data_IF_532652112167
#
_entry.id   IF_532652112167
#
_cell.length_a   1.000
_cell.length_b   1.000
_cell.length_c   1.000
_cell.angle_alpha   90.00
_cell.angle_beta   90.00
_cell.angle_gamma   90.00
#
_symmetry.space_group_name_H-M   'P 1'
#
loop_
_entity.id
_entity.type
_entity.pdbx_description
1 polymer ?
#
# COMPACT_ATOMS: atom_id res chain seq x y z
N UNK A 1 -8.15 -0.34 -19.02
CA UNK A 1 -8.84 0.68 -17.72
C UNK A 1 -9.68 1.31 -18.50
N UNK A 2 -11.18 1.35 -17.59
CA UNK A 2 -12.05 2.01 -18.38
C UNK A 2 -12.26 3.72 -17.95
N UNK A 3 -13.13 4.17 -17.51
CA UNK A 3 -13.15 5.70 -16.79
C UNK A 3 -12.66 5.37 -15.89
N UNK A 4 -11.24 6.50 -15.22
CA UNK A 4 -10.66 6.55 -13.86
C UNK A 4 -10.88 8.26 -13.49
N UNK A 5 -11.15 7.68 -12.23
CA UNK A 5 -10.78 9.73 -11.52
C UNK A 5 -9.53 9.38 -10.74
N UNK A 6 -8.79 9.99 -10.75
CA UNK A 6 -7.54 10.82 -10.31
C UNK A 6 -7.51 11.37 -8.91
N UNK A 7 -6.89 11.38 -8.00
CA UNK A 7 -7.23 12.04 -6.74
C UNK A 7 -5.70 12.15 -6.06
N UNK A 8 -5.71 12.84 -5.20
CA UNK A 8 -4.17 13.32 -4.20
C UNK A 8 -3.96 12.45 -3.39
N UNK A 9 -4.97 11.20 -3.01
CA UNK A 9 -4.65 9.92 -2.38
C UNK A 9 -6.10 8.85 -2.35
N UNK A 10 -5.22 7.61 -2.30
CA UNK A 10 -6.34 6.67 -1.92
C UNK A 10 -7.41 6.81 -1.15
N UNK A 11 -6.88 7.49 0.12
CA UNK A 11 -7.76 8.23 1.11
C UNK A 11 -9.44 8.93 0.25
N UNK A 12 -8.73 10.12 -0.54
CA UNK A 12 -9.73 11.01 -1.33
C UNK A 12 -10.29 9.94 -2.24
N UNK A 13 -9.41 8.72 -3.20
CA UNK A 13 -10.69 8.24 -3.57
C UNK A 13 -11.88 7.66 -2.96
N UNK A 14 -11.79 7.45 -1.75
CA UNK A 14 -12.83 6.58 -0.28
C UNK A 14 -13.54 7.68 -0.19
N UNK A 15 -13.07 8.67 -0.09
CA UNK A 15 -13.90 9.90 0.58
C UNK A 15 -14.84 10.30 -0.57
N UNK A 16 -14.30 10.24 -1.76
CA UNK A 16 -15.49 10.49 -3.06
C UNK A 16 -16.33 9.43 -3.37
N UNK A 17 -16.01 8.37 -3.32
CA UNK A 17 -17.18 7.50 -3.68
C UNK A 17 -17.92 6.93 -2.04
N UNK A 18 -17.49 7.44 -0.62
CA UNK A 18 -18.36 7.28 0.40
C UNK A 18 -19.16 8.78 0.18
N UNK A 19 -18.75 9.79 -0.41
CA UNK A 19 -20.02 10.54 -0.24
C UNK A 19 -20.79 10.52 -1.92
N UNK A 20 -21.16 9.85 -2.89
CA UNK A 20 -21.61 9.53 -3.80
C UNK A 20 -22.32 8.52 -3.47
N UNK A 21 -21.83 7.41 -2.77
CA UNK A 21 -22.98 6.81 -2.52
C UNK A 21 -23.49 6.33 -1.57
N UNK A 22 -23.33 6.86 -0.30
CA UNK A 22 -24.38 7.54 0.68
C UNK A 22 -24.18 6.27 1.99
N UNK A 23 -23.05 4.93 1.93
CA UNK A 23 -23.09 4.19 2.42
C UNK A 23 -23.14 4.61 4.26
N UNK A 24 -23.75 3.71 4.65
CA UNK A 24 -24.07 4.07 6.10
C UNK A 24 -22.92 3.55 7.16
N UNK A 25 -22.24 2.01 6.76
CA UNK A 25 -21.46 1.50 7.01
C UNK A 25 -20.60 0.86 6.10
N UNK A 26 -19.34 0.21 7.08
CA UNK A 26 -18.11 0.28 6.11
C UNK A 26 -18.11 -1.01 6.73
N UNK A 27 -17.51 -2.29 6.26
CA UNK A 27 -16.87 -3.31 6.61
C UNK A 27 -15.21 -3.65 5.79
N UNK A 28 -14.42 -3.99 7.14
CA UNK A 28 -12.98 -3.53 6.75
C UNK A 28 -12.32 -4.80 7.26
N UNK A 29 -11.56 -5.17 6.58
CA UNK A 29 -10.44 -6.34 7.49
C UNK A 29 -9.85 -5.42 8.45
N UNK A 30 -10.15 -7.01 9.51
CA UNK A 30 -9.30 -6.24 11.43
C UNK A 30 -7.93 -5.88 10.64
N UNK A 31 -6.89 -6.71 9.83
CA UNK A 31 -5.57 -5.57 9.46
C UNK A 31 -5.84 -4.59 8.25
N UNK A 32 -5.88 -4.00 8.66
CA UNK A 32 -5.78 -2.00 7.58
C UNK A 32 -5.00 -1.21 7.86
N UNK A 33 -4.99 -0.46 7.66
CA UNK A 33 -4.10 0.94 7.43
C UNK A 33 -5.00 2.23 8.94
N UNK A 34 -4.97 2.12 9.81
CA UNK A 34 -5.91 2.06 10.95
C UNK A 34 -6.49 3.81 11.13
N UNK A 35 -5.21 4.64 10.09
CA UNK A 35 -4.89 6.17 9.93
C UNK A 35 -6.52 6.58 9.05
N UNK A 36 -6.41 5.43 8.26
CA UNK A 36 -7.39 5.06 6.95
C UNK A 36 -8.76 5.20 7.57
N UNK A 37 -9.01 4.14 8.46
CA UNK A 37 -10.28 4.21 9.34
C UNK A 37 -11.04 5.53 10.36
N UNK A 38 -9.61 5.77 10.86
CA UNK A 38 -9.97 6.63 11.39
C UNK A 38 -10.35 7.71 10.26
N UNK A 39 -10.09 7.99 9.60
CA UNK A 39 -10.34 9.43 8.58
C UNK A 39 -11.84 8.62 7.73
N UNK A 40 -12.08 7.66 7.79
CA UNK A 40 -13.50 7.03 6.92
C UNK A 40 -14.97 7.49 8.42
N UNK A 41 -14.12 6.95 9.54
CA UNK A 41 -15.24 7.66 10.43
C UNK A 41 -15.56 8.37 10.53
N UNK A 42 -14.92 9.63 10.55
CA UNK A 42 -15.01 11.23 10.17
C UNK A 42 -15.99 11.66 8.88
N UNK A 43 -16.07 10.60 8.13
CA UNK A 43 -17.14 10.97 7.17
C UNK A 43 -18.38 10.16 7.58
N UNK A 44 -18.59 9.97 8.82
CA UNK A 44 -19.98 9.61 9.07
C UNK A 44 -20.22 8.29 9.02
N UNK A 45 -19.44 7.62 8.28
CA UNK A 45 -19.59 5.89 8.16
C UNK A 45 -19.52 5.37 9.56
N UNK A 46 -19.72 4.20 10.20
CA UNK A 46 -19.69 3.01 10.72
C UNK A 46 -18.33 2.51 10.42
N UNK A 47 -17.86 1.59 11.10
CA UNK A 47 -16.51 0.46 10.72
C UNK A 47 -17.16 -0.47 11.58
N UNK A 48 -17.28 -1.77 10.85
CA UNK A 48 -17.05 -2.91 11.92
C UNK A 48 -15.65 -3.71 10.91
N UNK A 49 -14.92 -4.49 11.83
CA UNK A 49 -14.20 -5.19 11.21
C UNK A 49 -14.62 -6.49 10.65
N UNK A 50 -14.06 -7.28 10.33
CA UNK A 50 -14.05 -9.07 10.28
C UNK A 50 -12.47 -9.60 9.72
N UNK A 51 -12.81 -10.43 10.37
CA UNK A 51 -11.21 -11.43 10.35
C UNK A 51 -10.72 -11.45 9.42
N UNK A 52 -9.96 -10.89 8.48
CA UNK A 52 -9.30 -11.04 7.36
C UNK A 52 -7.69 -10.23 7.57
N UNK A 53 -6.58 -11.49 7.33
CA UNK A 53 -5.42 -10.94 7.05
C UNK A 53 -4.30 -11.26 6.42
N UNK A 54 -3.17 -11.04 5.79
CA UNK A 54 -2.26 -11.40 4.79
C UNK A 54 -2.32 -12.83 4.51
N UNK A 55 -2.40 -13.63 5.45
CA UNK A 55 -2.27 -15.11 5.78
C UNK A 55 -3.23 -16.05 5.51
N UNK A 56 -4.58 -15.08 5.35
CA UNK A 56 -6.01 -15.58 5.20
C UNK A 56 -6.25 -16.38 4.34
N UNK A 57 -6.70 -17.93 3.80
CA UNK A 57 -7.29 -18.57 2.49
C UNK A 57 -8.27 -19.06 2.34
N UNK A 58 -9.61 -18.79 3.35
CA UNK A 58 -10.90 -18.60 3.00
C UNK A 58 -11.69 -17.17 3.52
N UNK A 59 -10.86 -16.15 2.78
CA UNK A 59 -11.66 -14.94 3.16
C UNK A 59 -12.59 -14.90 2.32
N UNK A 60 -12.26 -15.98 1.16
CA UNK A 60 -13.92 -15.59 0.00
C UNK A 60 -15.32 -15.84 0.57
N UNK A 61 -15.02 -17.11 1.77
CA UNK A 61 -16.32 -17.58 2.27
C UNK A 61 -16.67 -16.93 3.78
N UNK A 62 -15.81 -16.46 3.95
CA UNK A 62 -15.64 -15.47 5.07
C UNK A 62 -16.85 -14.22 4.91
N UNK A 63 -16.41 -13.79 3.72
CA UNK A 63 -16.86 -12.59 3.40
C UNK A 63 -18.60 -12.70 2.79
N UNK A 64 -18.67 -13.92 2.14
CA UNK A 64 -20.41 -14.08 2.12
C UNK A 64 -20.82 -14.12 3.01
N UNK A 65 -20.55 -15.08 4.47
CA UNK A 65 -21.41 -14.93 5.68
C UNK A 65 -21.71 -13.93 6.56
N UNK A 66 -21.29 -12.32 5.97
CA UNK A 66 -21.24 -11.74 7.10
C UNK A 66 -22.37 -11.36 7.06
N UNK A 67 -22.97 -10.92 8.54
CA UNK A 67 -24.69 -10.20 8.70
C UNK A 67 -24.63 -8.53 8.06
N UNK A 68 -24.75 -8.77 6.91
CA UNK A 68 -25.01 -7.65 6.07
C UNK A 68 -26.62 -6.87 6.41
N UNK A 69 -26.35 -5.63 6.47
CA UNK A 69 -27.77 -4.79 6.54
C UNK A 69 -27.38 -4.04 5.30
N UNK A 70 -28.68 -3.01 5.49
CA UNK A 70 -29.05 -2.78 4.12
C UNK A 70 -27.70 -1.59 4.17
N UNK A 71 -27.44 -0.63 3.52
CA UNK A 71 -26.61 0.33 3.55
C UNK A 71 -25.30 0.01 3.59
N UNK A 72 -24.62 -1.00 3.91
CA UNK A 72 -23.45 -1.51 4.17
C UNK A 72 -22.77 -1.68 2.47
N UNK A 73 -21.53 -1.49 2.95
CA UNK A 73 -20.23 -1.47 1.78
C UNK A 73 -19.27 -2.56 2.55
N UNK A 74 -18.83 -3.55 1.76
CA UNK A 74 -17.67 -4.18 1.83
C UNK A 74 -16.40 -3.57 1.18
N UNK A 75 -15.36 -3.29 2.64
CA UNK A 75 -13.88 -3.26 1.83
C UNK A 75 -13.12 -4.33 1.63
N UNK A 76 -12.57 -4.93 0.34
CA UNK A 76 -11.54 -5.79 0.57
C UNK A 76 -10.22 -5.39 0.29
N UNK A 77 -9.00 -5.92 0.59
CA UNK A 77 -7.43 -5.19 0.31
C UNK A 77 -7.55 -6.92 -0.40
N UNK A 78 -6.45 -6.17 -1.77
CA UNK A 78 -4.99 -6.89 -2.26
C UNK A 78 -3.99 -7.54 -1.58
N UNK A 79 -3.85 -7.64 -0.49
CA UNK A 79 -2.64 -7.59 0.42
C UNK A 79 -1.19 -7.91 -0.10
N UNK A 80 -0.76 -6.96 -0.74
CA UNK A 80 1.02 -7.41 -1.06
C UNK A 80 1.12 -8.33 -1.97
N UNK A 81 0.04 -8.49 -2.76
CA UNK A 81 0.21 -9.25 -4.25
C UNK A 81 -0.21 -11.05 -3.96
N UNK A 82 -0.19 -10.95 -2.38
CA UNK A 82 0.35 -12.53 -2.29
C UNK A 82 -1.28 -13.46 -2.29
N UNK A 83 -2.28 -12.73 -3.03
CA UNK A 83 -3.65 -13.70 -3.08
C UNK A 83 -3.95 -13.52 -4.43
N UNK A 84 -3.86 -14.69 -4.97
CA UNK A 84 -5.11 -14.84 -6.37
C UNK A 84 -5.90 -13.55 -6.62
N UNK A 85 -6.56 -13.89 -7.86
CA UNK A 85 -8.05 -13.34 -7.91
C UNK A 85 -9.05 -13.44 -6.75
N UNK A 86 -9.76 -12.96 -6.22
CA UNK A 86 -10.77 -13.26 -5.16
C UNK A 86 -12.09 -12.87 -6.55
N UNK A 87 -13.18 -13.99 -5.99
CA UNK A 87 -14.37 -13.23 -6.77
C UNK A 87 -15.57 -12.20 -5.50
N UNK A 88 -16.00 -11.58 -6.20
CA UNK A 88 -17.50 -10.40 -5.31
C UNK A 88 -18.63 -11.58 -5.43
N UNK A 89 -19.06 -12.94 -6.67
CA UNK A 89 -19.91 -13.56 -6.50
C UNK A 89 -20.77 -13.78 -5.59
N UNK A 90 -21.82 -13.73 -5.13
CA UNK A 90 -23.00 -14.12 -4.09
C UNK A 90 -22.37 -13.02 -3.21
N UNK A 91 -21.70 -12.08 -2.60
CA UNK A 91 -22.34 -11.05 -1.62
C UNK A 91 -22.96 -10.19 -2.18
N UNK A 92 -23.93 -10.17 -0.71
CA UNK A 92 -25.37 -9.19 -0.96
C UNK A 92 -25.40 -7.70 -1.12
N UNK A 93 -23.52 -6.83 -0.79
CA UNK A 93 -23.57 -5.58 -0.58
C UNK A 93 -22.58 -5.32 -1.90
N UNK A 94 -22.52 -3.88 -1.88
CA UNK A 94 -21.27 -3.49 -3.21
C UNK A 94 -20.09 -3.24 -1.82
N UNK A 95 -19.34 -3.63 -3.06
CA UNK A 95 -17.84 -4.47 -2.89
C UNK A 95 -16.97 -3.20 -3.65
N UNK A 96 -16.24 -2.55 -2.64
CA UNK A 96 -14.81 -1.47 -2.98
C UNK A 96 -13.66 -2.38 -2.54
N UNK A 97 -12.71 -3.06 -3.66
CA UNK A 97 -11.69 -3.62 -3.60
C UNK A 97 -10.52 -2.38 -3.53
N UNK A 98 -9.47 -2.33 -2.19
CA UNK A 98 -8.22 -1.73 -2.47
C UNK A 98 -6.91 -2.64 -2.58
N UNK A 99 -6.40 -2.17 -3.97
CA UNK A 99 -5.46 -2.43 -4.68
C UNK A 99 -4.14 -1.98 -4.68
N UNK A 100 -3.76 -0.86 -4.11
CA UNK A 100 -2.49 -0.30 -3.47
C UNK A 100 -1.29 -0.82 -3.23
N UNK A 101 -1.05 -1.98 -3.32
CA UNK A 101 -0.25 -2.80 -2.77
C UNK A 101 0.49 -4.02 -4.38
N UNK A 102 -0.75 -4.01 -4.79
CA UNK A 102 -0.83 -5.00 -6.22
C UNK A 102 -1.96 -4.45 -7.31
N UNK A 103 -1.46 -3.10 -7.70
CA UNK A 103 -2.18 -2.51 -8.83
C UNK A 103 -2.64 -3.04 -10.12
N UNK A 104 -1.15 -3.86 -10.33
CA UNK A 104 -1.29 -4.57 -11.67
C UNK A 104 -1.11 -5.85 -11.46
N UNK A 105 -1.71 -6.23 -10.64
CA UNK A 105 -1.83 -8.17 -10.48
C UNK A 105 -3.31 -8.37 -11.28
N UNK A 106 -3.57 -9.87 -11.37
CA UNK A 106 -3.98 -10.51 -11.66
C UNK A 106 -5.76 -10.34 -11.36
N UNK A 107 -5.88 -9.82 -10.19
CA UNK A 107 -6.79 -9.51 -9.19
C UNK A 107 -7.06 -8.50 -9.77
N UNK A 108 -6.08 -7.08 -9.49
CA UNK A 108 -6.61 -6.02 -10.20
C UNK A 108 -7.08 -5.76 -11.43
N UNK A 109 -6.43 -6.12 -12.18
CA UNK A 109 -7.00 -6.63 -13.58
C UNK A 109 -8.11 -7.34 -14.47
N UNK A 110 -8.64 -8.13 -13.64
CA UNK A 110 -9.53 -8.99 -13.68
C UNK A 110 -10.94 -9.06 -12.89
N UNK A 111 -10.46 -7.74 -11.73
CA UNK A 111 -11.89 -7.47 -10.37
C UNK A 111 -13.27 -7.48 -10.83
N UNK A 112 -14.45 -8.08 -10.74
CA UNK A 112 -15.48 -8.22 -10.63
C UNK A 112 -16.07 -7.58 -9.87
N UNK A 113 -15.57 -6.19 -8.96
CA UNK A 113 -16.00 -5.64 -7.51
C UNK A 113 -16.81 -4.10 -8.24
N UNK A 114 -17.96 -3.66 -7.51
CA UNK A 114 -18.59 -2.49 -7.98
C UNK A 114 -17.48 -1.54 -8.14
N UNK A 115 -16.63 -0.89 -7.36
CA UNK A 115 -15.19 -0.34 -7.45
C UNK A 115 -14.31 -0.46 -6.66
N UNK A 116 -13.30 0.07 -7.47
CA UNK A 116 -11.59 -0.56 -6.90
C UNK A 116 -11.01 1.06 -6.73
N UNK A 117 -9.91 0.88 -5.68
CA UNK A 117 -9.09 1.74 -5.43
C UNK A 117 -7.41 1.47 -5.54
N UNK A 118 -6.69 2.52 -5.56
CA UNK A 118 -5.58 2.17 -5.45
C UNK A 118 -3.83 3.28 -5.09
N UNK A 119 -3.74 3.72 -4.26
CA UNK A 119 -3.12 4.57 -3.69
C UNK A 119 -1.56 4.10 -4.72
N UNK A 120 -1.54 5.13 -5.82
CA UNK A 120 -0.40 4.90 -7.10
C UNK A 120 1.08 5.39 -6.43
N UNK A 121 0.89 6.02 -5.54
CA UNK A 121 2.41 6.24 -4.90
C UNK A 121 3.14 5.12 -4.12
N UNK A 122 2.11 4.31 -4.18
CA UNK A 122 3.31 3.06 -3.13
C UNK A 122 3.72 2.19 -4.32
N UNK A 123 3.45 2.01 -5.49
CA UNK A 123 3.63 1.45 -6.96
C UNK A 123 4.59 2.24 -7.81
N UNK A 124 4.14 3.16 -7.89
CA UNK A 124 5.05 4.57 -8.78
C UNK A 124 5.52 5.38 -8.39
N UNK A 125 6.80 6.65 -9.18
CA UNK A 125 7.90 7.39 -8.72
C UNK A 125 6.75 8.40 -8.68
N UNK A 126 6.09 8.69 -8.15
CA UNK A 126 4.82 9.92 -7.94
C UNK A 126 4.37 10.50 -6.80
N UNK A 127 4.89 11.83 -6.84
CA UNK A 127 4.84 12.69 -5.40
C UNK A 127 3.47 12.22 -4.51
N UNK A 128 2.46 12.16 -4.96
CA UNK A 128 1.36 11.87 -4.69
C UNK A 128 -0.05 10.73 -5.46
N UNK A 129 -1.29 10.16 -5.08
CA UNK A 129 -1.70 9.79 -5.73
C UNK A 129 -2.97 8.64 -5.43
N UNK A 130 -4.01 8.95 -5.70
CA UNK A 130 -4.87 7.84 -5.57
C UNK A 130 -5.99 8.01 -6.91
N UNK A 131 -6.06 6.31 -7.20
CA UNK A 131 -7.11 6.09 -8.42
C UNK A 131 -8.52 5.47 -7.80
N UNK A 132 -9.80 6.06 -8.89
CA UNK A 132 -10.45 5.22 -8.24
C UNK A 132 -11.25 4.71 -9.90
N UNK A 133 -11.78 3.20 -10.03
CA UNK A 133 -12.23 3.05 -11.23
C UNK A 133 -13.65 2.29 -10.98
N UNK A 134 -13.99 1.71 -11.26
CA UNK A 134 -15.09 0.53 -11.62
C UNK A 134 -14.93 -0.49 -12.59
N UNK A 135 -14.69 -1.54 -12.74
CA UNK A 135 -14.53 -2.98 -13.38
C UNK A 135 -16.11 -3.30 -13.93
N UNK A 136 -17.38 -2.69 -13.32
CA UNK A 136 -18.64 -3.12 -13.63
C UNK A 136 -19.33 -2.05 -14.58
N UNK A 137 -18.47 -0.76 -14.51
CA UNK A 137 -18.91 0.62 -15.61
C UNK A 137 -19.64 1.52 -14.74
N UNK A 138 -19.64 1.48 -13.10
CA UNK A 138 -20.97 2.03 -12.84
C UNK A 138 -20.52 3.72 -12.64
N UNK A 139 -21.55 4.55 -12.49
CA UNK A 139 -21.21 5.68 -12.47
C UNK A 139 -19.94 6.52 -11.82
N UNK A 140 -18.42 7.15 -11.94
CA UNK A 140 -18.03 7.69 -11.20
C UNK A 140 -18.10 8.55 -10.65
N UNK A 141 -17.68 9.58 -9.57
CA UNK A 141 -17.83 10.53 -8.93
C UNK A 141 -17.33 11.46 -9.90
N UNK A 142 -17.97 12.86 -10.01
CA UNK A 142 -16.80 14.13 -10.70
C UNK A 142 -15.68 14.24 -10.62
N UNK A 143 -14.73 14.45 -11.40
CA UNK A 143 -13.17 15.21 -11.65
C UNK A 143 -12.89 15.95 -10.90
N UNK A 144 -12.51 16.16 -9.63
CA UNK A 144 -11.94 16.98 -9.04
C UNK A 144 -10.60 17.95 -9.56
N UNK A 145 -10.52 18.82 -9.17
CA UNK A 145 -8.75 19.61 -9.54
C UNK A 145 -8.19 19.52 -8.25
N UNK A 146 -6.65 19.25 -8.64
CA UNK A 146 -5.46 19.57 -7.71
C UNK A 146 -6.52 21.08 -6.85
N UNK A 147 -6.25 20.60 -5.11
CA UNK A 147 -5.87 22.04 -4.03
C UNK A 147 -4.61 22.39 -4.41
N UNK A 148 -4.77 23.84 -3.87
CA UNK A 148 -3.28 24.73 -3.52
C UNK A 148 -2.38 24.05 -2.56
N UNK A 149 -3.39 23.60 -1.52
CA UNK A 149 -2.47 22.78 -0.84
C UNK A 149 -2.03 21.20 -0.68
N UNK A 150 -2.45 20.94 -1.72
CA UNK A 150 -2.37 19.92 -2.87
C UNK A 150 -0.72 19.93 -3.15
N UNK A 151 -1.00 21.30 -4.12
CA UNK A 151 0.31 21.51 -5.31
C UNK A 151 1.66 21.93 -4.34
N UNK A 152 1.04 22.61 -3.47
CA UNK A 152 2.37 23.02 -2.09
C UNK A 152 3.09 21.91 -1.63
N UNK A 153 2.18 20.73 -0.66
CA UNK A 153 2.69 19.33 -0.69
C UNK A 153 3.81 18.68 -2.25
N UNK A 154 3.10 18.33 -3.11
CA UNK A 154 3.64 18.14 -4.00
C UNK A 154 5.10 18.41 -4.43
N UNK A 155 5.45 19.95 -4.53
CA UNK A 155 6.22 20.98 -4.46
C UNK A 155 7.54 20.77 -4.22
N UNK A 156 7.34 20.48 -2.37
CA UNK A 156 8.19 20.20 -1.31
C UNK A 156 8.39 18.26 -1.78
N UNK A 157 7.71 17.59 -2.17
CA UNK A 157 8.02 16.34 -2.05
C UNK A 157 9.09 15.45 -3.37
N UNK A 158 8.42 16.60 -4.55
CA UNK A 158 9.28 16.34 -5.93
C UNK A 158 10.62 16.80 -5.22
N UNK A 159 11.07 17.74 -4.69
CA UNK A 159 12.50 18.25 -4.42
C UNK A 159 12.86 17.37 -3.51
N UNK A 160 12.26 16.55 -2.50
CA UNK A 160 13.03 15.39 -1.54
C UNK A 160 13.07 14.27 -2.51
N UNK A 161 12.43 13.99 -3.58
CA UNK A 161 11.95 12.85 -4.16
C UNK A 161 13.67 13.16 -5.57
N UNK A 162 14.04 14.35 -5.41
CA UNK A 162 15.20 15.17 -6.66
C UNK A 162 16.51 14.49 -5.58
N UNK A 163 16.58 14.73 -4.71
CA UNK A 163 17.27 14.79 -3.43
C UNK A 163 17.57 13.17 -3.14
N UNK A 164 16.75 12.70 -3.41
CA UNK A 164 16.93 11.01 -2.65
C UNK A 164 17.37 10.54 -4.06
N UNK A 165 16.95 10.83 -5.37
CA UNK A 165 17.55 10.13 -6.90
C UNK A 165 18.70 10.75 -6.66
N UNK A 166 19.27 11.77 -6.37
CA UNK A 166 21.01 12.63 -6.47
C UNK A 166 22.13 11.51 -5.42
N UNK A 167 21.41 11.35 -4.37
CA UNK A 167 21.57 10.44 -3.45
C UNK A 167 22.25 8.96 -3.68
N UNK A 168 20.90 8.45 -4.56
CA UNK A 168 20.99 6.74 -5.10
C UNK A 168 22.01 7.36 -6.21
N UNK A 169 22.07 7.96 -7.35
CA UNK A 169 23.35 8.12 -8.12
C UNK A 169 24.39 8.57 -8.07
N UNK A 170 24.75 9.08 -6.27
CA UNK A 170 26.57 9.23 -6.20
C UNK A 170 26.54 8.43 -4.75
N UNK A 171 25.88 6.78 -4.24
CA UNK A 171 26.30 6.60 -3.68
C UNK A 171 26.39 7.29 -2.16
N UNK A 172 25.06 8.35 -1.89
CA UNK A 172 25.70 8.99 -0.89
C UNK A 172 26.29 10.05 -0.35
N UNK A 173 27.38 10.42 -1.39
CA UNK A 173 28.33 12.08 -1.24
C UNK A 173 27.83 12.79 -1.20
N UNK A 174 27.41 12.95 -2.31
CA UNK A 174 26.83 14.31 -2.79
C UNK A 174 25.36 15.40 -1.84
N UNK A 175 24.43 14.29 -1.04
CA UNK A 175 23.51 14.64 -0.11
C UNK A 175 23.37 13.82 1.00
N UNK A 176 22.91 14.41 1.90
CA UNK A 176 22.81 13.89 3.35
C UNK A 176 21.53 13.53 3.04
N UNK A 177 21.09 12.07 3.49
CA UNK A 177 19.86 11.08 4.02
C UNK A 177 18.90 11.66 4.55
N UNK A 178 19.05 12.52 6.08
CA UNK A 178 18.46 12.91 6.83
C UNK A 178 17.35 14.48 6.30
N UNK A 179 18.25 15.12 5.20
CA UNK A 179 17.64 16.37 4.48
C UNK A 179 16.43 16.22 3.84
N UNK A 180 16.26 15.15 3.07
CA UNK A 180 15.27 14.62 2.31
C UNK A 180 14.30 13.72 2.94
N UNK A 181 14.50 12.74 4.53
CA UNK A 181 14.26 12.37 4.82
C UNK A 181 13.00 13.44 6.01
N UNK A 182 13.41 14.19 6.46
CA UNK A 182 12.69 15.22 6.98
C UNK A 182 11.78 15.90 6.39
N UNK A 183 12.18 16.10 4.50
CA UNK A 183 10.54 16.71 3.92
C UNK A 183 9.68 15.59 3.57
N UNK A 184 10.26 14.01 3.38
CA UNK A 184 8.95 13.15 3.25
C UNK A 184 8.30 13.42 4.40
N UNK A 185 9.17 13.06 5.68
CA UNK A 185 8.11 13.13 7.33
C UNK A 185 7.17 14.53 7.00
N UNK A 186 7.45 15.64 6.73
CA UNK A 186 6.82 16.91 6.89
C UNK A 186 5.31 16.73 5.90
N UNK A 187 5.90 15.87 4.91
CA UNK A 187 4.53 15.82 3.61
C UNK A 187 3.68 14.89 3.52
N UNK A 188 4.30 13.72 4.63
CA UNK A 188 2.97 12.93 5.11
C UNK A 188 1.82 13.65 6.29
N UNK A 189 2.80 14.57 6.87
CA UNK A 189 2.06 14.87 7.50
C UNK A 189 0.76 16.03 6.97
N UNK A 190 1.15 16.73 6.10
CA UNK A 190 0.49 17.34 5.17
C UNK A 190 -0.19 16.42 4.67
N UNK A 191 0.07 15.56 3.96
CA UNK A 191 -0.74 14.41 3.53
C UNK A 191 -2.08 14.13 4.01
N UNK A 192 -2.00 14.02 5.26
CA UNK A 192 -2.92 13.10 6.31
C UNK A 192 -3.67 14.79 6.63
N UNK A 193 -3.89 15.95 6.52
CA UNK A 193 -4.56 16.98 6.67
C UNK A 193 -4.76 17.69 5.60
N UNK A 194 -4.63 16.83 4.59
CA UNK A 194 -4.82 17.15 3.06
C UNK A 194 -6.67 17.37 2.80
N UNK A 195 -7.43 18.36 2.46
CA UNK A 195 -8.39 17.88 2.42
C UNK A 195 -8.78 17.29 0.69
N UNK A 196 -10.12 17.02 0.76
CA UNK A 196 -10.24 16.26 -0.98
C UNK A 196 -9.86 17.17 -1.88
N UNK A 197 -9.07 16.05 -2.64
CA UNK A 197 -8.22 16.93 -3.73
C UNK A 197 -7.93 15.94 -4.62
N UNK A 198 -8.05 16.78 -5.76
CA UNK A 198 -7.47 16.01 -7.16
C UNK A 198 -6.38 15.51 -7.38
N UNK A 199 -5.45 14.77 -7.93
CA UNK A 199 -4.24 14.46 -8.04
C UNK A 199 -3.49 15.45 -8.78
N UNK A 200 -2.15 16.13 -9.21
CA UNK A 200 -1.91 17.14 -9.56
C UNK A 200 -1.50 16.58 -11.22
N UNK A 201 -1.15 17.59 -11.97
CA UNK A 201 -0.60 17.48 -13.50
C UNK A 201 0.72 16.50 -13.62
N UNK A 202 1.57 16.92 -12.33
CA UNK A 202 2.93 15.86 -12.76
C UNK A 202 2.75 14.46 -12.65
N UNK A 203 2.26 14.63 -11.08
CA UNK A 203 1.61 13.11 -10.95
C UNK A 203 0.87 12.21 -11.56
N UNK A 204 -0.02 13.04 -12.39
CA UNK A 204 -0.49 12.24 -13.50
C UNK A 204 0.17 11.82 -14.68
N UNK A 205 0.53 12.95 -15.18
CA UNK A 205 1.58 12.73 -16.06
C UNK A 205 2.95 11.40 -16.02
N UNK A 206 3.39 11.37 -14.85
CA UNK A 206 4.42 10.48 -14.33
C UNK A 206 3.55 9.34 -14.93
N UNK A 207 2.41 8.72 -14.04
CA UNK A 207 1.60 7.82 -14.04
C UNK A 207 1.35 7.32 -15.48
N UNK A 208 0.49 7.82 -16.03
CA UNK A 208 0.05 7.90 -17.62
C UNK A 208 0.80 7.48 -18.28
N UNK A 209 2.18 7.72 -18.29
CA UNK A 209 3.55 7.53 -19.22
C UNK A 209 4.21 6.38 -18.53
N UNK A 210 4.16 5.80 -17.58
CA UNK A 210 4.77 5.37 -16.94
C UNK A 210 5.18 3.66 -17.81
N UNK A 211 6.03 2.99 -17.88
CA UNK A 211 6.40 1.59 -18.62
C UNK A 211 6.13 0.41 -17.17
N UNK A 212 4.78 0.42 -17.09
CA UNK A 212 4.63 -0.98 -15.99
C UNK A 212 5.37 -1.80 -15.92
N UNK A 213 5.16 -2.14 -16.98
CA UNK A 213 5.71 -3.54 -17.50
C UNK A 213 7.66 -3.35 -17.05
N UNK A 214 8.37 -2.46 -17.42
CA UNK A 214 9.84 -2.48 -16.93
C UNK A 214 9.70 -2.47 -15.41
N UNK A 215 9.18 -1.45 -14.98
CA UNK A 215 8.53 -1.19 -13.54
C UNK A 215 8.35 -2.37 -12.57
N UNK A 216 7.63 -3.23 -12.77
CA UNK A 216 7.18 -4.22 -12.04
C UNK A 216 8.66 -5.36 -12.71
N UNK A 217 9.09 -5.71 -13.51
CA UNK A 217 10.13 -6.70 -13.77
C UNK A 217 11.56 -6.30 -12.93
N UNK A 218 11.24 -4.86 -12.93
CA UNK A 218 12.83 -4.75 -11.94
C UNK A 218 12.56 -4.54 -10.78
N UNK A 219 11.37 -4.29 -10.28
CA UNK A 219 10.83 -4.98 -8.30
C UNK A 219 10.83 -6.90 -8.27
N UNK A 220 10.47 -7.28 -9.18
CA UNK A 220 10.79 -8.47 -9.12
C UNK A 220 11.91 -9.13 -9.44
N UNK A 221 12.46 -8.44 -10.31
CA UNK A 221 14.42 -8.97 -10.08
C UNK A 221 15.12 -8.79 -9.07
N UNK A 222 14.86 -7.62 -8.07
CA UNK A 222 15.26 -6.87 -6.99
C UNK A 222 14.50 -7.92 -6.34
N UNK A 223 13.72 -7.72 -5.86
CA UNK A 223 12.99 -9.51 -4.57
C UNK A 223 13.84 -10.44 -5.18
N UNK A 224 14.15 -11.25 -6.42
CA UNK A 224 14.32 -12.64 -6.59
C UNK A 224 15.87 -12.38 -6.15
N UNK A 225 16.89 -10.96 -6.12
CA UNK A 225 18.41 -11.09 -6.22
C UNK A 225 18.17 -11.18 -4.40
N UNK A 226 17.58 -10.14 -3.68
CA UNK A 226 17.33 -9.85 -2.46
C UNK A 226 17.38 -11.77 -1.39
N UNK A 227 15.89 -11.93 -2.12
CA UNK A 227 15.81 -13.97 -1.39
C UNK A 227 16.65 -14.43 -1.69
N UNK A 228 17.59 -14.78 -2.73
CA UNK A 228 18.79 -15.37 -3.07
C UNK A 228 20.02 -15.18 -2.01
N UNK A 229 19.92 -13.87 -1.76
CA UNK A 229 21.10 -13.80 -1.09
C UNK A 229 20.69 -13.71 0.44
N UNK A 230 19.61 -13.56 1.08
CA UNK A 230 19.22 -13.27 2.26
C UNK A 230 19.16 -14.40 3.21
N UNK A 231 19.81 -14.22 4.51
CA UNK A 231 19.54 -15.60 5.21
C UNK A 231 18.26 -16.60 5.31
N UNK A 232 18.78 -17.90 5.28
CA UNK A 232 17.39 -18.70 5.25
C UNK A 232 16.68 -18.63 6.29
N UNK A 233 17.06 -18.53 7.35
CA UNK A 233 16.57 -18.34 8.93
C UNK A 233 15.33 -17.33 8.86
N UNK A 234 15.49 -16.12 7.48
CA UNK A 234 14.43 -15.48 7.32
C UNK A 234 12.80 -15.75 6.87
N UNK A 235 11.73 -15.54 7.48
CA UNK A 235 10.99 -15.90 6.74
C UNK A 235 10.40 -14.95 5.79
N UNK A 236 10.56 -14.76 4.76
CA UNK A 236 9.87 -13.80 3.61
C UNK A 236 8.84 -14.75 2.95
N UNK A 237 7.56 -13.92 3.03
CA UNK A 237 6.56 -14.18 2.45
C UNK A 237 6.62 -13.82 0.81
N UNK A 238 5.92 -14.80 -0.13
CA UNK A 238 5.88 -14.96 -1.45
C UNK A 238 4.10 -15.47 -1.53
N UNK A 239 3.91 -15.50 -3.02
CA UNK A 239 2.45 -15.73 -3.40
C UNK A 239 3.02 -16.88 -4.21
N UNK A 240 2.08 -17.72 -3.46
CA UNK A 240 1.87 -18.85 -4.63
C UNK A 240 1.64 -19.14 -6.43
N UNK A 241 1.20 -17.86 -6.68
CA UNK A 241 0.71 -17.84 -7.74
C UNK A 241 2.06 -17.24 -8.82
N UNK A 242 2.31 -18.15 -10.17
CA UNK A 242 3.38 -18.28 -10.85
C UNK A 242 3.18 -16.70 -11.42
N UNK A 243 2.45 -15.93 -12.22
CA UNK A 243 1.94 -14.74 -12.43
C UNK A 243 1.64 -13.76 -11.01
N UNK A 244 3.10 -13.31 -10.49
CA UNK A 244 2.93 -12.79 -9.32
C UNK A 244 4.17 -11.28 -8.92
N UNK A 245 3.81 -10.60 -9.04
CA UNK A 245 5.09 -9.24 -8.58
C UNK A 245 5.30 -9.05 -6.95
N UNK A 246 5.83 -9.00 -6.39
CA UNK A 246 6.43 -8.79 -4.96
C UNK A 246 5.88 -7.18 -4.57
N UNK A 247 4.96 -6.41 -3.39
CA UNK A 247 5.10 -5.43 -3.43
C UNK A 247 6.20 -4.89 -2.67
N UNK A 248 7.27 -5.63 -1.53
CA UNK A 248 8.16 -5.27 -1.04
C UNK A 248 8.72 -6.80 -0.33
N UNK A 249 10.04 -6.63 0.51
CA UNK A 249 10.21 -7.84 1.15
C UNK A 249 9.41 -7.95 2.47
N UNK A 250 8.97 -8.89 2.41
CA UNK A 250 7.66 -9.10 3.82
C UNK A 250 8.36 -9.72 4.52
N UNK A 251 8.98 -9.64 5.41
CA UNK A 251 9.59 -10.41 6.47
C UNK A 251 8.19 -10.73 7.35
N UNK A 252 8.25 -11.85 7.92
CA UNK A 252 7.39 -12.57 9.40
C UNK A 252 8.57 -12.89 10.54
N UNK A 253 8.47 -12.68 11.29
CA UNK A 253 9.10 -12.77 12.61
C UNK A 253 9.08 -13.75 13.40
N UNK A 254 9.20 -14.59 14.23
CA UNK A 254 8.69 -15.60 14.66
C UNK A 254 8.39 -14.85 16.13
N UNK A 255 8.55 -13.68 16.71
CA UNK A 255 7.84 -12.97 17.51
C UNK A 255 7.95 -11.25 17.81
N UNK A 256 6.65 -10.97 18.49
CA UNK A 256 7.25 -8.62 18.58
C UNK A 256 8.57 -8.59 18.69
N UNK A 257 9.61 -9.29 19.87
CA UNK A 257 10.62 -8.97 20.31
C UNK A 257 11.59 -8.99 18.94
N UNK A 258 11.90 -10.46 18.83
CA UNK A 258 12.15 -10.49 17.03
C UNK A 258 12.34 -9.48 16.14
N UNK A 259 10.86 -8.75 15.73
CA UNK A 259 10.55 -7.76 14.72
C UNK A 259 11.37 -7.04 15.48
N UNK A 260 10.74 -6.34 16.27
CA UNK A 260 11.47 -4.98 17.19
C UNK A 260 13.22 -5.08 17.04
N UNK A 261 13.86 -5.94 17.26
CA UNK A 261 15.23 -6.51 17.00
C UNK A 261 15.67 -6.12 15.83
N UNK A 262 14.89 -6.77 15.35
CA UNK A 262 15.51 -7.08 13.70
C UNK A 262 15.16 -5.36 13.24
N UNK A 263 14.14 -4.41 13.54
CA UNK A 263 13.81 -3.21 12.68
C UNK A 263 15.32 -2.37 13.49
N UNK A 264 15.27 -2.56 14.42
CA UNK A 264 16.52 -1.68 15.21
C UNK A 264 17.47 -1.80 14.47
N UNK A 265 18.14 -3.39 14.26
CA UNK A 265 19.46 -3.53 13.65
C UNK A 265 19.24 -2.92 12.24
N UNK A 266 18.01 -3.33 11.16
CA UNK A 266 18.15 -2.09 10.33
C UNK A 266 17.98 -0.45 10.13
N UNK A 267 17.92 -0.24 11.38
CA UNK A 267 17.97 0.94 11.16
C UNK A 267 19.08 2.10 11.82
N UNK A 268 19.94 1.14 12.59
CA UNK A 268 21.09 1.50 12.78
C UNK A 268 21.92 1.64 11.54
N UNK A 269 22.39 0.56 10.31
CA UNK A 269 22.24 0.29 9.45
C UNK A 269 21.83 1.32 8.11
N UNK A 270 21.14 2.09 8.58
CA UNK A 270 20.33 2.87 7.99
C UNK A 270 18.85 2.36 6.90
N UNK A 271 18.60 1.16 6.98
CA UNK A 271 17.69 0.69 6.39
C UNK A 271 16.42 0.95 7.21
N UNK A 272 15.25 1.40 6.33
CA UNK A 272 13.98 1.94 7.45
C UNK A 272 12.79 1.48 7.13
N UNK A 273 13.02 -0.03 7.39
CA UNK A 273 11.58 -0.63 7.45
C UNK A 273 10.18 0.06 7.64
N UNK A 274 9.01 -0.96 7.31
CA UNK A 274 7.71 -0.11 7.48
C UNK A 274 6.93 -1.37 8.07
N UNK A 275 5.97 -0.91 9.01
CA UNK A 275 5.28 -2.09 9.74
C UNK A 275 4.08 -1.36 9.17
N UNK A 276 3.13 -2.53 8.07
CA UNK A 276 2.04 -2.19 7.58
C UNK A 276 0.80 -3.04 7.61
N UNK A 277 0.61 -3.30 8.68
CA UNK A 277 0.48 -1.79 9.62
C UNK A 277 -0.08 -2.63 11.34
N UNK A 278 0.14 -1.25 12.23
CA UNK A 278 0.09 -1.42 13.43
C UNK A 278 -1.39 -1.84 13.94
N UNK A 279 -2.26 -3.29 13.83
CA UNK A 279 -3.17 -3.11 14.63
C UNK A 279 -3.45 -3.20 16.19
N UNK A 280 -4.29 -2.30 16.83
CA UNK A 280 -4.36 -1.99 18.04
C UNK A 280 -4.38 -3.49 19.09
N UNK A 281 -3.52 -3.35 20.48
CA UNK A 281 -3.77 -4.26 21.12
C UNK A 281 -4.88 -4.78 21.70
N UNK A 282 -5.66 -4.14 21.49
CA UNK A 282 -6.84 -4.76 22.06
C UNK A 282 -7.82 -4.93 21.42
N UNK A 283 -7.45 -5.30 20.15
CA UNK A 283 -8.31 -5.86 19.45
C UNK A 283 -8.19 -7.39 19.06
N UNK A 284 -9.83 -7.76 18.91
CA UNK A 284 -10.27 -9.32 18.84
C UNK A 284 -10.24 -10.55 18.44
N UNK A 285 -9.64 -9.53 17.33
CA UNK A 285 -9.20 -10.30 15.92
C UNK A 285 -7.25 -10.55 16.22
N UNK A 286 -7.53 -12.18 16.76
CA UNK A 286 -5.86 -12.66 17.30
C UNK A 286 -4.93 -12.76 16.33
N UNK A 287 -5.67 -13.35 14.98
CA UNK A 287 -4.49 -13.52 13.80
C UNK A 287 -4.27 -12.25 13.10
N UNK A 288 -4.53 -11.18 13.36
CA UNK A 288 -4.61 -9.99 12.45
C UNK A 288 -3.35 -9.43 13.61
N UNK A 289 -3.96 -9.41 14.62
CA UNK A 289 -2.80 -8.69 15.86
C UNK A 289 -1.67 -9.45 15.57
N UNK A 290 -1.32 -10.84 15.84
CA UNK A 290 -0.06 -11.58 15.78
C UNK A 290 0.40 -11.42 14.01
N UNK A 291 -0.24 -11.28 12.96
CA UNK A 291 0.75 -10.92 11.96
C UNK A 291 0.76 -9.17 12.14
N UNK A 292 0.06 -8.59 12.41
CA UNK A 292 0.56 -7.15 12.98
C UNK A 292 1.90 -7.28 13.46
N UNK A 293 2.41 -7.57 14.55
CA UNK A 293 3.43 -7.87 15.82
C UNK A 293 4.44 -8.39 14.73
N UNK A 294 4.52 -9.27 13.73
CA UNK A 294 5.24 -10.03 13.48
C UNK A 294 5.88 -9.48 11.95
N UNK A 295 5.18 -9.34 11.37
CA UNK A 295 5.73 -8.18 10.15
C UNK A 295 6.22 -7.08 10.04
N UNK A 296 7.32 -7.48 9.04
CA UNK A 296 7.98 -5.65 8.58
C UNK A 296 8.63 -5.62 7.22
N UNK A 297 8.23 -4.97 7.07
CA UNK A 297 8.57 -4.26 5.07
C UNK A 297 9.51 -3.91 4.78
N UNK A 298 10.45 -4.06 4.01
CA UNK A 298 11.62 -3.46 3.78
C UNK A 298 11.59 -3.47 2.09
N UNK A 299 11.64 -2.64 1.60
CA UNK A 299 11.80 -1.86 -0.01
C UNK A 299 12.17 -2.30 -0.71
N UNK A 300 12.17 -2.71 -2.01
CA UNK A 300 13.03 -3.42 -3.08
C UNK A 300 12.81 -3.29 -4.30
N UNK A 301 11.91 -1.89 -4.67
CA UNK A 301 11.40 -1.49 -5.51
C UNK A 301 12.29 -1.12 -6.91
N UNK A 302 11.84 -0.70 -8.02
CA UNK A 302 12.52 -0.36 -9.30
C UNK A 302 13.41 0.52 -8.72
N UNK A 303 13.58 1.90 -8.22
CA UNK A 303 15.05 2.54 -7.78
C UNK A 303 15.87 2.15 -7.27
N UNK A 304 16.04 1.10 -7.19
CA UNK A 304 17.31 0.16 -6.75
C UNK A 304 17.85 -0.46 -7.53
N UNK A 305 19.46 -0.48 -7.48
CA UNK A 305 20.03 -0.61 -8.70
C UNK A 305 20.76 -2.05 -7.91
N UNK A 306 21.34 -2.99 -8.62
CA UNK A 306 21.73 -4.60 -8.25
C UNK A 306 22.32 -4.32 -6.80
N UNK A 307 23.36 -3.62 -6.92
CA UNK A 307 24.67 -3.62 -5.87
C UNK A 307 23.78 -3.16 -4.61
N UNK A 308 23.12 -2.11 -4.67
CA UNK A 308 22.21 -1.14 -3.79
C UNK A 308 21.33 -2.57 -3.03
N UNK A 309 20.76 -3.51 -3.87
CA UNK A 309 19.99 -4.56 -3.21
C UNK A 309 21.22 -5.20 -2.67
N UNK A 310 22.40 -6.02 -3.14
CA UNK A 310 23.25 -6.50 -2.16
C UNK A 310 23.81 -6.11 -1.17
N UNK A 311 24.39 -4.59 -1.29
CA UNK A 311 24.53 -4.22 -0.15
C UNK A 311 23.80 -4.20 1.27
N UNK A 312 22.46 -4.06 0.56
CA UNK A 312 21.50 -3.95 1.84
C UNK A 312 21.08 -5.44 2.22
N UNK A 313 21.15 -6.30 1.51
CA UNK A 313 21.41 -7.18 1.89
C UNK A 313 22.40 -7.98 2.50
N UNK A 314 23.47 -7.93 2.59
CA UNK A 314 24.44 -8.18 3.25
C UNK A 314 24.43 -7.28 4.90
N UNK A 315 23.89 -6.23 4.85
CA UNK A 315 23.42 -5.15 5.99
C UNK A 315 22.56 -5.74 6.84
N UNK A 316 21.35 -6.47 6.09
CA UNK A 316 20.37 -7.55 7.06
C UNK A 316 20.79 -8.98 7.28
N UNK A 317 21.30 -9.44 7.04
CA UNK A 317 21.81 -10.40 7.00
C UNK A 317 23.02 -10.81 8.27
N UNK A 318 23.74 -9.31 8.86
CA UNK A 318 24.39 -9.32 9.74
C UNK A 318 23.49 -9.65 10.94
N UNK A 319 22.12 -8.90 11.20
CA UNK A 319 21.18 -9.29 12.32
C UNK A 319 21.65 -10.36 12.78
N UNK A 320 21.81 -12.23 12.41
CA UNK A 320 22.10 -13.09 12.75
C UNK A 320 23.27 -13.75 13.02
N UNK A 321 24.61 -12.76 12.67
CA UNK A 321 25.80 -13.02 12.65
C UNK A 321 26.53 -13.01 14.20
#
# INVERSE_FOLDING_TARGET
>A
MGDVRFYASGRHAIDAIVYQEGWKRMWVPAYFCYEVIQHIRLLGIEIIFYNDHPLRKDDDLLVRSLPYQEGDVLLRMNFFGLRSKRSNEGIPVSVVEDHSHALLSSWALNSDADWCIASVRKSFPVAIGGILWSPLKMKLPSQIEPTDSCNQLVGIRYEAMQMKRKYLETNGEKIDKDSFREKYIQTEEMLDKLPLSGMDKESKDIFLKADYKRWTDLRTANWEIATNILDKRFSILKSLDEDWSPFSIIFVCNSDDERMALRQHLIQNRIYPAILWKVPEDSCFSDALDFSNRMLSVHCDARYNRQQIEEMCSLINKYYD
#
